data_IF_402049016963
#
_entry.id   IF_402049016963
#
_cell.length_a   1.000
_cell.length_b   1.000
_cell.length_c   1.000
_cell.angle_alpha   90.00
_cell.angle_beta   90.00
_cell.angle_gamma   90.00
#
_symmetry.space_group_name_H-M   'P 1'
#
loop_
_entity.id
_entity.type
_entity.pdbx_description
1 polymer ?
#
# COMPACT_ATOMS: atom_id res chain seq x y z
N UNK A 1 -0.23 29.42 1.09
CA UNK A 1 -0.61 28.46 -0.21
C UNK A 1 0.49 28.23 -1.03
N UNK A 2 0.66 26.88 -0.88
CA UNK A 2 2.14 26.72 -1.40
C UNK A 2 1.94 25.97 -2.77
N UNK A 3 2.72 27.32 -4.01
CA UNK A 3 2.47 27.12 -5.08
C UNK A 3 2.99 26.48 -6.24
N UNK A 4 2.65 24.90 -5.24
CA UNK A 4 3.18 23.64 -6.69
C UNK A 4 1.99 23.56 -7.82
N UNK A 5 2.27 24.50 -8.46
CA UNK A 5 1.76 24.61 -10.15
C UNK A 5 2.09 23.37 -10.52
N UNK A 6 0.91 22.35 -10.77
CA UNK A 6 0.92 20.79 -11.25
C UNK A 6 0.27 21.60 -12.63
N UNK A 7 0.47 20.79 -13.28
CA UNK A 7 -0.48 20.95 -14.73
C UNK A 7 -1.31 20.95 -14.51
N UNK A 8 -2.53 21.27 -14.98
CA UNK A 8 -4.14 20.94 -14.84
C UNK A 8 -4.54 19.19 -14.57
N UNK A 9 -4.22 18.51 -15.56
CA UNK A 9 -4.17 16.87 -15.08
C UNK A 9 -3.55 16.46 -14.44
N UNK A 10 -2.22 16.79 -13.54
CA UNK A 10 -2.04 16.16 -12.90
C UNK A 10 -2.59 16.55 -11.51
N UNK A 11 -3.18 17.56 -11.58
CA UNK A 11 -3.61 17.65 -10.00
C UNK A 11 -5.25 17.39 -10.12
N UNK A 12 -6.08 17.37 -11.61
CA UNK A 12 -7.31 16.63 -11.38
C UNK A 12 -6.66 15.42 -10.95
N UNK A 13 -5.58 14.30 -11.63
CA UNK A 13 -5.45 13.26 -10.96
C UNK A 13 -5.31 12.87 -9.72
N UNK A 14 -4.63 13.81 -9.07
CA UNK A 14 -4.67 13.71 -7.40
C UNK A 14 -5.57 13.85 -6.95
N UNK A 15 -7.13 14.90 -7.30
CA UNK A 15 -7.85 15.23 -6.91
C UNK A 15 -8.87 13.44 -6.85
N UNK A 16 -8.74 12.88 -7.61
CA UNK A 16 -9.33 11.67 -8.19
C UNK A 16 -9.03 10.56 -7.11
N UNK A 17 -7.84 10.12 -7.36
CA UNK A 17 -6.78 9.79 -6.76
C UNK A 17 -7.31 9.53 -5.07
N UNK A 18 -7.23 10.81 -4.61
CA UNK A 18 -6.95 10.82 -3.12
C UNK A 18 -8.79 10.63 -3.29
N UNK A 19 -9.61 10.18 -3.78
CA UNK A 19 -11.23 9.92 -3.72
C UNK A 19 -11.32 8.52 -4.00
N UNK A 20 -10.65 7.87 -4.71
CA UNK A 20 -11.04 6.83 -5.57
C UNK A 20 -9.99 5.72 -5.09
N UNK A 21 -8.91 6.00 -4.93
CA UNK A 21 -7.51 4.92 -4.76
C UNK A 21 -7.17 4.23 -5.78
N UNK A 22 -7.47 4.37 -7.11
CA UNK A 22 -7.54 3.78 -8.33
C UNK A 22 -6.65 4.67 -9.70
N UNK A 23 -5.12 4.33 -9.27
CA UNK A 23 -4.45 4.91 -10.13
C UNK A 23 -4.90 5.22 -11.70
N UNK A 24 -5.35 3.80 -12.69
CA UNK A 24 -6.05 3.68 -13.75
C UNK A 24 -6.68 4.48 -14.18
N UNK A 25 -7.84 4.67 -13.28
CA UNK A 25 -9.35 5.09 -13.48
C UNK A 25 -8.84 6.59 -13.29
N UNK A 26 -8.09 7.09 -11.84
CA UNK A 26 -8.18 8.63 -12.08
C UNK A 26 -6.84 9.40 -13.05
N UNK A 27 -6.11 8.35 -13.82
CA UNK A 27 -5.84 8.68 -15.07
C UNK A 27 -6.68 9.29 -16.30
N UNK A 28 -7.68 8.61 -16.44
CA UNK A 28 -8.58 8.62 -17.12
C UNK A 28 -9.71 9.54 -17.05
N UNK A 29 -9.57 9.68 -15.97
CA UNK A 29 -10.61 11.24 -15.41
C UNK A 29 -9.93 12.42 -15.86
N UNK A 30 -8.94 12.43 -15.17
CA UNK A 30 -7.81 13.54 -15.49
C UNK A 30 -7.71 13.94 -16.92
N UNK A 31 -8.25 13.06 -17.50
CA UNK A 31 -7.58 13.24 -19.92
C UNK A 31 -6.41 12.76 -19.84
N UNK A 32 -6.02 11.08 -19.42
CA UNK A 32 -5.35 10.94 -20.19
C UNK A 32 -5.96 9.36 -20.64
N UNK A 33 -5.09 9.25 -22.31
CA UNK A 33 -6.18 8.17 -23.02
C UNK A 33 -6.30 6.40 -22.07
N UNK A 34 -7.14 6.01 -22.39
CA UNK A 34 -7.13 4.68 -21.76
C UNK A 34 -5.99 3.64 -21.59
N UNK A 35 -5.21 4.08 -22.78
CA UNK A 35 -4.33 2.96 -23.15
C UNK A 35 -3.25 3.22 -22.25
N UNK A 36 -3.26 4.63 -22.19
CA UNK A 36 -1.65 4.95 -21.87
C UNK A 36 -1.79 4.99 -19.86
N UNK A 37 -3.13 5.22 -19.61
CA UNK A 37 -3.45 5.67 -18.15
C UNK A 37 -2.72 4.43 -16.95
N UNK A 38 -2.90 3.54 -17.21
CA UNK A 38 -1.81 2.70 -16.14
C UNK A 38 -0.13 2.84 -16.10
N UNK A 39 0.30 3.05 -17.53
CA UNK A 39 1.60 3.48 -17.24
C UNK A 39 2.09 4.66 -16.77
N UNK A 40 1.16 5.56 -17.18
CA UNK A 40 0.81 7.22 -16.73
C UNK A 40 0.48 7.32 -15.07
N UNK A 41 -0.28 6.64 -14.62
CA UNK A 41 -0.73 6.59 -13.42
C UNK A 41 0.78 5.65 -12.57
N UNK A 42 1.01 5.23 -12.74
CA UNK A 42 2.13 4.08 -11.84
C UNK A 42 3.99 5.13 -11.89
N UNK A 43 3.96 5.74 -13.18
CA UNK A 43 5.08 6.87 -13.13
C UNK A 43 4.42 8.44 -12.19
N UNK A 44 3.24 8.36 -12.22
CA UNK A 44 2.77 9.25 -11.38
C UNK A 44 3.10 9.19 -9.94
N UNK A 45 2.69 7.63 -9.51
CA UNK A 45 2.41 8.07 -8.02
C UNK A 45 4.04 7.63 -7.68
N UNK A 46 5.22 7.33 -8.74
CA UNK A 46 6.61 7.77 -8.47
C UNK A 46 6.74 8.94 -8.26
N UNK A 47 6.23 9.91 -8.59
CA UNK A 47 7.00 11.58 -8.77
C UNK A 47 6.67 12.41 -7.39
N UNK A 48 7.73 12.84 -7.11
CA UNK A 48 8.20 13.38 -5.52
C UNK A 48 6.85 14.50 -5.48
N UNK A 49 6.49 15.07 -6.56
CA UNK A 49 5.87 16.13 -6.48
C UNK A 49 3.87 16.07 -6.30
N UNK A 50 3.84 15.08 -7.06
CA UNK A 50 2.63 14.41 -7.03
C UNK A 50 2.72 13.49 -5.43
N UNK A 51 3.82 13.34 -4.77
CA UNK A 51 3.32 11.94 -3.85
C UNK A 51 3.63 13.65 -2.72
N UNK A 52 3.51 14.87 -2.84
CA UNK A 52 3.95 15.67 -1.77
C UNK A 52 2.10 16.55 -2.09
N UNK A 53 1.64 16.33 -3.23
CA UNK A 53 0.46 17.26 -3.43
C UNK A 53 -0.48 16.44 -2.45
N UNK A 54 -0.25 14.67 -3.11
CA UNK A 54 -1.13 13.65 -2.52
C UNK A 54 -1.32 13.71 -1.01
N UNK A 55 -0.21 14.37 -0.25
CA UNK A 55 0.21 14.27 1.03
C UNK A 55 -0.60 15.57 1.70
N UNK A 56 0.05 16.71 1.10
CA UNK A 56 -1.02 17.83 1.33
C UNK A 56 -2.86 17.73 1.28
N UNK A 57 -3.29 16.88 0.54
CA UNK A 57 -4.76 16.77 0.28
C UNK A 57 -5.02 15.73 1.46
N UNK A 58 -4.11 14.78 1.70
CA UNK A 58 -4.55 14.28 3.21
C UNK A 58 -4.55 15.03 4.21
N UNK A 59 -3.60 16.05 4.31
CA UNK A 59 -3.27 16.75 5.73
C UNK A 59 -4.69 17.76 5.25
N UNK A 60 -5.02 18.11 3.83
CA UNK A 60 -6.21 19.03 4.02
C UNK A 60 -7.23 18.69 4.70
N UNK A 61 -7.94 16.96 4.17
CA UNK A 61 -8.92 16.09 4.94
C UNK A 61 -9.07 15.94 5.99
N UNK A 62 -7.64 15.94 6.64
CA UNK A 62 -7.74 15.73 7.90
C UNK A 62 -7.96 16.78 8.60
N UNK A 63 -7.51 17.67 8.64
CA UNK A 63 -8.43 19.34 8.91
C UNK A 63 -9.71 19.07 9.21
N UNK A 64 -10.28 19.55 7.52
CA UNK A 64 -11.51 19.91 7.54
C UNK A 64 -12.71 19.22 7.97
N UNK A 65 -12.10 17.65 8.01
CA UNK A 65 -13.01 16.49 8.33
C UNK A 65 -12.77 16.23 9.93
N UNK A 66 -11.58 16.61 10.31
CA UNK A 66 -11.23 16.27 12.06
C UNK A 66 -11.14 14.56 12.00
N UNK A 67 -10.42 14.18 11.01
CA UNK A 67 -10.07 12.47 10.88
C UNK A 67 -8.82 12.21 11.75
N UNK A 68 -9.19 12.01 12.85
CA UNK A 68 -7.86 11.32 13.43
C UNK A 68 -8.62 10.20 14.27
N UNK A 69 -7.31 9.53 14.46
CA UNK A 69 -7.66 8.27 15.11
C UNK A 69 -8.42 7.64 16.03
N UNK A 70 -8.82 9.09 16.89
CA UNK A 70 -9.53 8.90 17.62
C UNK A 70 -11.46 9.42 17.21
N UNK A 71 -11.53 9.65 16.26
CA UNK A 71 -12.70 9.76 15.71
C UNK A 71 -13.23 8.42 14.93
N UNK A 72 -11.81 7.88 14.14
CA UNK A 72 -11.76 6.25 13.47
C UNK A 72 -12.42 5.06 14.67
N UNK A 73 -11.73 5.32 15.68
CA UNK A 73 -12.28 4.55 16.72
C UNK A 73 -13.58 4.63 17.19
N UNK A 74 -13.88 6.09 17.85
CA UNK A 74 -14.96 6.19 18.17
C UNK A 74 -15.96 5.88 16.93
N UNK A 75 -16.20 5.99 15.32
CA UNK A 75 -17.00 5.25 14.54
C UNK A 75 -17.04 3.63 14.44
N UNK A 76 -15.33 3.25 14.73
CA UNK A 76 -15.48 1.38 14.70
C UNK A 76 -16.38 0.80 16.00
N UNK A 77 -16.27 1.87 17.20
CA UNK A 77 -17.15 1.71 18.56
C UNK A 77 -18.45 1.62 18.32
N UNK A 78 -19.12 2.66 17.70
CA UNK A 78 -20.26 2.55 17.01
C UNK A 78 -20.81 1.36 16.43
N UNK A 79 -19.67 0.91 15.01
CA UNK A 79 -19.93 -0.37 14.26
C UNK A 79 -19.93 -1.41 15.21
N UNK A 80 -18.77 -1.66 16.46
CA UNK A 80 -19.19 -2.16 16.88
C UNK A 80 -20.09 -3.02 17.82
N UNK A 81 -21.06 -1.87 18.56
CA UNK A 81 -22.04 -1.70 19.23
C UNK A 81 -23.40 -2.11 18.47
N UNK A 82 -23.53 -1.73 17.08
CA UNK A 82 -24.21 -1.81 16.20
C UNK A 82 -24.97 -3.16 15.47
N UNK A 83 -23.03 -4.11 15.29
CA UNK A 83 -22.92 -5.09 14.78
C UNK A 83 -23.71 -6.32 15.81
N UNK A 84 -22.90 -5.99 17.17
CA UNK A 84 -23.37 -6.63 18.27
C UNK A 84 -25.20 -7.09 18.89
N UNK A 85 -25.71 -5.75 18.78
CA UNK A 85 -26.84 -5.36 18.72
C UNK A 85 -27.83 -6.37 17.65
N UNK A 86 -27.26 -6.20 16.12
CA UNK A 86 -27.96 -7.38 15.03
C UNK A 86 -26.94 -8.83 15.17
N UNK A 87 -26.32 -8.89 15.92
CA UNK A 87 -25.59 -10.47 16.59
C UNK A 87 -24.57 -10.65 15.13
N UNK A 88 -24.49 -9.81 14.49
CA UNK A 88 -22.96 -9.91 13.39
C UNK A 88 -21.78 -9.89 14.06
N UNK A 89 -21.09 -11.17 14.23
CA UNK A 89 -20.28 -11.45 15.04
C UNK A 89 -18.54 -11.11 13.78
N UNK A 90 -19.06 -11.81 12.76
CA UNK A 90 -18.20 -11.76 11.86
C UNK A 90 -17.56 -9.87 11.81
N UNK A 91 -18.80 -8.80 12.23
CA UNK A 91 -18.32 -7.47 11.48
C UNK A 91 -18.11 -6.59 13.27
N UNK A 92 -18.28 -7.17 14.02
CA UNK A 92 -17.60 -7.01 15.61
C UNK A 92 -16.77 -7.61 15.66
N UNK A 93 -15.83 -8.51 15.08
CA UNK A 93 -14.66 -9.15 15.28
C UNK A 93 -13.49 -8.19 14.17
N UNK A 94 -14.07 -7.82 13.44
CA UNK A 94 -13.10 -7.16 12.51
C UNK A 94 -13.32 -5.60 12.71
N UNK A 95 -14.22 -5.24 13.48
CA UNK A 95 -14.01 -3.77 14.56
C UNK A 95 -12.90 -3.54 15.01
N UNK A 96 -13.52 -4.92 15.98
CA UNK A 96 -11.80 -4.75 17.04
C UNK A 96 -10.73 -5.12 16.93
N UNK A 97 -10.82 -5.68 15.94
CA UNK A 97 -9.04 -5.96 14.85
C UNK A 97 -8.83 -4.96 14.62
N UNK A 98 -9.69 -3.70 13.84
CA UNK A 98 -8.94 -2.39 13.45
C UNK A 98 -8.96 -1.78 14.45
N UNK A 99 -9.61 -1.60 16.02
CA UNK A 99 -9.74 -0.73 16.69
C UNK A 99 -7.88 -1.54 17.37
N UNK A 100 -7.62 -2.73 17.53
CA UNK A 100 -6.42 -3.23 18.15
C UNK A 100 -5.16 -2.55 17.36
N UNK A 101 -4.97 -2.80 15.77
CA UNK A 101 -4.32 -1.85 15.02
C UNK A 101 -3.83 -0.75 15.09
N UNK A 102 -5.21 0.37 15.61
CA UNK A 102 -5.23 1.89 15.58
C UNK A 102 -4.41 2.25 16.90
N UNK A 103 -5.03 1.08 17.92
CA UNK A 103 -4.19 0.95 19.42
C UNK A 103 -2.94 1.29 19.37
N UNK A 104 -1.95 0.68 18.01
CA UNK A 104 -0.92 0.04 17.98
C UNK A 104 -0.28 -1.42 18.72
N UNK A 105 -1.23 -1.94 18.71
CA UNK A 105 -1.54 -3.58 19.40
C UNK A 105 -1.09 -4.50 18.63
N UNK A 106 -1.32 -4.29 17.17
CA UNK A 106 -1.33 -5.58 16.24
C UNK A 106 0.03 -4.64 15.12
N UNK A 107 0.46 -5.44 14.58
CA UNK A 107 1.02 -5.47 13.12
C UNK A 107 0.36 -4.64 12.26
N UNK A 108 0.68 -4.03 11.41
CA UNK A 108 0.74 -3.93 9.78
C UNK A 108 0.51 -4.67 9.47
N UNK A 109 -0.54 -5.43 8.09
CA UNK A 109 -0.42 -6.43 7.65
C UNK A 109 0.70 -6.41 6.36
N UNK A 110 1.16 -6.52 6.32
CA UNK A 110 2.99 -6.29 5.55
C UNK A 110 3.80 -5.83 5.78
N UNK A 111 3.86 -5.15 6.86
CA UNK A 111 5.21 -4.84 7.75
C UNK A 111 6.46 -5.47 7.57
N UNK A 112 6.52 -6.85 8.14
CA UNK A 112 7.34 -7.89 8.19
C UNK A 112 7.68 -8.27 7.00
N UNK A 113 7.31 -8.32 5.88
CA UNK A 113 7.99 -8.41 4.56
C UNK A 113 8.98 -7.36 3.85
N UNK A 114 8.76 -6.00 4.84
CA UNK A 114 9.69 -4.93 4.21
C UNK A 114 10.77 -4.48 4.50
N UNK A 115 11.10 -5.08 6.16
CA UNK A 115 12.36 -5.23 6.78
C UNK A 115 13.63 -6.17 6.14
N UNK A 116 12.80 -7.16 5.39
CA UNK A 116 13.61 -8.03 4.60
C UNK A 116 14.65 -8.00 3.39
N UNK A 117 14.02 -7.24 2.89
CA UNK A 117 13.90 -6.54 1.18
C UNK A 117 15.15 -6.07 1.27
N UNK A 118 16.13 -5.29 1.90
CA UNK A 118 17.07 -4.32 1.95
C UNK A 118 18.49 -4.54 2.57
N UNK A 119 18.56 -5.41 2.11
CA UNK A 119 20.24 -6.62 1.99
C UNK A 119 20.52 -7.29 1.58
N UNK A 120 21.06 -7.38 -0.14
CA UNK A 120 21.73 -7.72 -1.13
C UNK A 120 22.42 -7.42 -1.65
N UNK A 121 23.42 -6.36 -1.86
CA UNK A 121 24.13 -5.73 -2.68
C UNK A 121 25.24 -6.42 -2.73
N UNK A 122 25.00 -8.04 -3.31
CA UNK A 122 26.27 -8.41 -3.87
C UNK A 122 27.03 -8.18 -5.12
N UNK A 123 27.56 -7.62 -4.92
CA UNK A 123 28.43 -6.70 -6.30
C UNK A 123 29.36 -8.23 -7.32
N UNK A 124 28.84 -7.35 -8.53
CA UNK A 124 29.54 -8.49 -9.61
C UNK A 124 31.10 -8.54 -9.47
N UNK A 125 31.37 -9.73 -9.39
CA UNK A 125 32.74 -9.97 -9.64
C UNK A 125 32.34 -11.79 -10.46
N UNK A 126 32.70 -12.15 -11.95
CA UNK A 126 34.17 -12.06 -13.03
C UNK A 126 34.23 -13.44 -12.98
N UNK A 127 34.13 -13.19 -14.52
CA UNK A 127 34.12 -14.87 -15.26
C UNK A 127 35.28 -15.66 -14.98
N UNK A 128 35.51 -16.72 -14.75
CA UNK A 128 36.70 -18.10 -14.78
C UNK A 128 35.69 -19.04 -14.21
N UNK A 129 35.56 -20.73 -15.02
CA UNK A 129 35.81 -21.03 -16.31
C UNK A 129 35.27 -22.88 -15.99
N UNK A 130 35.30 -23.39 -16.69
CA UNK A 130 34.88 -24.90 -17.18
C UNK A 130 35.42 -25.95 -16.19
N UNK A 131 34.72 -26.85 -16.45
CA UNK A 131 35.19 -28.21 -16.04
C UNK A 131 33.82 -28.92 -15.28
N UNK A 132 33.95 -29.76 -16.29
CA UNK A 132 32.54 -31.26 -15.93
C UNK A 132 33.01 -32.06 -15.02
N UNK A 133 32.21 -32.39 -14.22
CA UNK A 133 32.07 -34.22 -13.89
C UNK A 133 30.96 -34.46 -13.90
N UNK A 134 30.28 -35.67 -14.06
CA UNK A 134 29.24 -36.63 -13.99
C UNK A 134 28.74 -36.73 -12.91
N UNK A 135 27.19 -36.81 -12.75
CA UNK A 135 26.54 -37.58 -11.57
C UNK A 135 27.07 -39.44 -11.50
N UNK A 136 27.12 -40.29 -10.76
CA UNK A 136 25.71 -40.88 -11.05
C UNK A 136 25.11 -41.01 -9.42
N UNK A 137 23.60 -41.57 -10.14
CA UNK A 137 22.78 -42.18 -9.11
C UNK A 137 22.77 -43.36 -7.99
N UNK A 138 22.29 -43.59 -7.52
CA UNK A 138 22.84 -44.99 -6.59
C UNK A 138 23.24 -43.98 -5.06
N UNK A 139 22.42 -44.75 -3.80
CA UNK A 139 21.64 -45.85 -3.28
C UNK A 139 21.44 -45.51 -1.58
N UNK A 140 19.93 -46.07 -1.55
CA UNK A 140 19.81 -46.72 0.23
C UNK A 140 20.73 -46.48 1.39
N UNK A 141 19.59 -45.90 2.13
CA UNK A 141 19.50 -46.19 3.38
C UNK A 141 19.00 -45.44 4.57
N UNK A 142 17.74 -45.78 5.22
CA UNK A 142 17.67 -45.03 6.70
C UNK A 142 18.49 -46.59 7.63
N UNK A 143 18.83 -46.16 9.06
CA UNK A 143 18.74 -46.87 10.41
C UNK A 143 17.49 -46.34 11.15
N UNK A 144 16.47 -47.29 11.90
CA UNK A 144 15.36 -47.70 12.62
C UNK A 144 15.27 -46.20 13.71
#
# INVERSE_FOLDING_TARGET
MSELELPGRQEKFCRHYMLTGDGTRSAVIAGYSPRSAPSQASRMLRNDKIRRRLAELRGDFRRDFNYDRDLAMARLEALYRHALRKERYATAIRATELQARLAGLLAEPGASRRAAAFGRDDGRAGRAGTGACRAPLAALARPD
#
